data_IF_971001380633
#
_entry.id   IF_971001380633
#
_cell.length_a   1.000
_cell.length_b   1.000
_cell.length_c   1.000
_cell.angle_alpha   90.00
_cell.angle_beta   90.00
_cell.angle_gamma   90.00
#
_symmetry.space_group_name_H-M   'P 1'
#
loop_
_entity.id
_entity.type
_entity.pdbx_description
1 polymer ?
#
# COMPACT_ATOMS: atom_id res chain seq x y z
N UNK A 1 -4.76 -10.81 24.17
CA UNK A 1 -5.05 -11.03 22.73
C UNK A 1 -4.37 -9.78 22.10
N UNK A 2 -3.85 -10.05 21.11
CA UNK A 2 -3.25 -8.75 20.15
C UNK A 2 -4.41 -8.33 19.15
N UNK A 3 -4.71 -7.24 19.24
CA UNK A 3 -5.80 -6.27 18.56
C UNK A 3 -4.86 -6.37 17.00
N UNK A 4 -5.09 -6.71 16.16
CA UNK A 4 -4.74 -7.28 15.05
C UNK A 4 -5.69 -6.73 13.59
N UNK A 5 -6.24 -5.33 13.35
CA UNK A 5 -7.05 -5.23 12.26
C UNK A 5 -5.74 -5.39 10.40
N UNK A 6 -7.10 -5.21 9.76
CA UNK A 6 -6.44 -5.55 8.34
C UNK A 6 -7.32 -4.70 7.38
N UNK A 7 -6.26 -3.85 6.34
CA UNK A 7 -7.04 -2.80 5.66
C UNK A 7 -6.35 -3.45 3.83
N UNK A 8 -7.02 -4.54 3.52
CA UNK A 8 -6.98 -4.53 2.24
C UNK A 8 -8.35 -4.44 1.63
N UNK A 9 -7.84 -4.05 0.40
CA UNK A 9 -9.36 -3.60 -0.72
C UNK A 9 -9.97 -4.88 -0.87
N UNK A 10 -11.56 -4.61 -1.24
CA UNK A 10 -12.57 -5.49 -1.75
C UNK A 10 -11.95 -6.00 -2.67
N UNK A 11 -12.00 -7.54 -2.38
CA UNK A 11 -11.60 -8.88 -3.67
C UNK A 11 -11.70 -8.28 -5.58
N UNK A 12 -13.23 -7.54 -5.59
CA UNK A 12 -13.80 -6.83 -6.78
C UNK A 12 -12.77 -5.83 -6.98
N UNK A 13 -11.88 -5.10 -6.51
CA UNK A 13 -11.02 -3.89 -6.65
C UNK A 13 -9.85 -4.56 -6.97
N UNK A 14 -9.39 -5.27 -6.21
CA UNK A 14 -7.61 -6.21 -6.45
C UNK A 14 -7.68 -6.91 -7.71
N UNK A 15 -9.29 -7.66 -7.89
CA UNK A 15 -9.46 -8.57 -9.25
C UNK A 15 -9.07 -7.30 -10.33
N UNK A 16 -9.63 -6.32 -10.10
CA UNK A 16 -9.94 -5.17 -11.49
C UNK A 16 -8.10 -4.81 -11.57
N UNK A 17 -7.54 -4.66 -10.17
CA UNK A 17 -5.93 -4.18 -10.52
C UNK A 17 -5.88 -5.60 -11.08
N UNK A 18 -5.39 -6.26 -10.86
CA UNK A 18 -4.72 -7.50 -11.64
C UNK A 18 -4.88 -7.58 -12.90
N UNK A 19 -5.81 -7.49 -13.55
CA UNK A 19 -6.48 -7.19 -14.99
C UNK A 19 -6.21 -5.72 -15.70
N UNK A 20 -5.40 -5.25 -15.06
CA UNK A 20 -5.05 -4.03 -15.70
C UNK A 20 -4.28 -4.07 -16.76
N UNK A 21 -4.96 -3.62 -18.16
CA UNK A 21 -3.93 -3.33 -19.41
C UNK A 21 -2.55 -2.76 -18.95
N UNK A 22 -1.48 -2.62 -19.89
CA UNK A 22 -0.51 -1.68 -19.70
C UNK A 22 -1.29 -0.43 -20.59
N UNK A 23 -0.85 1.14 -20.58
CA UNK A 23 -1.55 1.85 -20.31
C UNK A 23 -0.87 2.80 -20.01
N UNK A 24 -1.40 4.31 -19.49
CA UNK A 24 -1.13 5.48 -19.28
C UNK A 24 -1.54 6.09 -18.04
N UNK A 25 -0.68 6.27 -16.44
CA UNK A 25 -1.12 6.87 -15.54
C UNK A 25 -1.25 8.12 -16.04
N UNK A 26 -2.56 8.76 -14.58
CA UNK A 26 -2.78 10.15 -15.24
C UNK A 26 -2.91 10.61 -13.87
N UNK A 27 -2.82 11.74 -13.45
CA UNK A 27 -3.44 12.70 -12.14
C UNK A 27 -4.06 14.03 -12.56
N UNK A 28 -4.74 14.29 -12.11
CA UNK A 28 -5.74 15.78 -11.87
C UNK A 28 -4.87 16.30 -11.07
N UNK A 29 -5.15 17.61 -12.48
CA UNK A 29 -4.65 19.19 -12.05
C UNK A 29 -5.21 19.90 -11.04
N UNK A 30 -6.17 19.71 -10.97
CA UNK A 30 -6.93 20.01 -9.19
C UNK A 30 -7.20 19.65 -8.16
N UNK A 31 -6.22 18.35 -8.03
CA UNK A 31 -5.77 17.18 -6.63
C UNK A 31 -4.57 18.76 -5.84
N UNK A 32 -5.08 18.41 -4.85
CA UNK A 32 -4.05 19.02 -3.14
C UNK A 32 -3.85 18.19 -2.43
N UNK A 33 -2.62 17.50 -2.36
CA UNK A 33 -1.50 17.48 -3.57
C UNK A 33 -2.18 17.19 -4.63
N UNK A 34 -1.39 17.02 -5.79
CA UNK A 34 -1.42 16.40 -7.02
C UNK A 34 -1.31 15.56 -7.21
N UNK A 35 -0.51 14.69 -6.43
CA UNK A 35 -0.26 12.81 -6.28
C UNK A 35 -1.22 12.50 -5.45
N UNK A 36 -2.45 13.42 -4.81
CA UNK A 36 -2.67 12.18 -3.90
C UNK A 36 -4.00 11.12 -4.25
N UNK A 37 -4.03 10.97 -6.14
CA UNK A 37 -4.44 10.26 -6.07
C UNK A 37 -4.21 10.18 -7.52
N UNK A 38 -3.95 8.66 -8.03
CA UNK A 38 -3.51 8.04 -9.88
C UNK A 38 -4.53 7.90 -10.02
N UNK A 39 -5.23 8.07 -11.50
CA UNK A 39 -5.63 7.39 -12.64
C UNK A 39 -5.31 6.32 -13.49
N UNK A 40 -6.03 5.42 -13.74
CA UNK A 40 -5.52 3.99 -14.70
C UNK A 40 -6.81 4.33 -15.64
N UNK A 41 -6.44 3.88 -16.98
CA UNK A 41 -7.82 4.14 -17.92
C UNK A 41 -7.77 2.36 -17.82
N UNK A 42 -9.07 1.37 -17.55
CA UNK A 42 -8.83 0.18 -17.61
C UNK A 42 -9.50 -0.17 -19.02
N UNK A 43 -10.09 0.41 -19.57
CA UNK A 43 -11.11 -0.17 -20.58
C UNK A 43 -11.53 1.72 -21.37
N UNK A 44 -12.00 1.67 -22.52
CA UNK A 44 -13.21 2.98 -22.77
C UNK A 44 -14.09 3.31 -22.11
N UNK A 45 -14.43 4.38 -21.27
CA UNK A 45 -15.56 4.44 -20.25
C UNK A 45 -15.48 4.17 -18.95
N UNK A 46 -14.23 3.40 -18.75
CA UNK A 46 -14.11 2.67 -17.32
C UNK A 46 -12.16 3.18 -16.61
N UNK A 47 -12.60 4.08 -15.24
CA UNK A 47 -11.31 4.42 -14.93
C UNK A 47 -11.12 3.19 -13.71
N UNK A 48 -10.25 3.41 -12.74
CA UNK A 48 -9.21 3.17 -11.37
C UNK A 48 -8.58 4.10 -11.12
N UNK A 49 -8.91 4.42 -9.89
CA UNK A 49 -7.99 5.20 -9.62
C UNK A 49 -7.16 4.46 -7.76
N UNK A 50 -6.14 4.82 -7.94
CA UNK A 50 -5.48 4.81 -6.71
C UNK A 50 -5.21 6.00 -5.78
N UNK A 51 -5.67 6.08 -4.61
CA UNK A 51 -5.60 7.11 -3.69
C UNK A 51 -4.88 6.50 -2.02
N UNK A 52 -4.20 6.95 -1.35
CA UNK A 52 -4.18 6.95 -0.15
C UNK A 52 -5.22 7.13 0.90
N UNK A 53 -5.62 6.30 1.73
CA UNK A 53 -6.65 6.40 2.90
C UNK A 53 -5.82 6.43 4.49
N UNK A 54 -6.57 6.93 5.28
CA UNK A 54 -5.63 6.92 7.09
C UNK A 54 -7.25 6.18 7.83
N UNK A 55 -6.40 5.31 8.61
CA UNK A 55 -7.63 4.53 8.49
C UNK A 55 -7.44 4.25 10.61
N UNK A 56 -8.19 4.05 11.23
CA UNK A 56 -7.98 3.70 12.98
C UNK A 56 -7.61 2.50 12.98
N UNK A 57 -6.35 1.51 13.47
CA UNK A 57 -6.35 0.48 14.36
C UNK A 57 -6.56 0.38 15.60
N UNK A 58 -6.32 1.43 16.50
CA UNK A 58 -7.23 1.99 17.96
C UNK A 58 -6.85 3.51 18.13
N UNK A 59 -7.42 3.47 19.12
CA UNK A 59 -7.59 5.26 19.41
C UNK A 59 -6.08 5.34 19.45
N UNK A 60 -5.68 6.94 18.67
CA UNK A 60 -4.60 7.31 18.37
C UNK A 60 -3.32 6.54 17.89
N UNK A 61 -4.02 5.08 17.37
CA UNK A 61 -3.02 4.57 16.65
C UNK A 61 -3.68 4.49 15.12
N UNK A 62 -2.93 5.09 14.04
CA UNK A 62 -3.24 5.11 12.81
C UNK A 62 -2.57 4.85 11.68
N UNK A 63 -3.09 4.04 10.73
CA UNK A 63 -2.27 3.53 9.74
C UNK A 63 -2.51 4.45 8.55
N UNK A 64 -1.69 4.27 7.07
CA UNK A 64 -2.29 4.54 6.16
C UNK A 64 -2.26 3.21 5.10
N UNK A 65 -3.38 3.10 3.99
CA UNK A 65 -3.43 2.21 2.71
C UNK A 65 -3.72 2.52 1.70
N UNK A 66 -3.61 2.26 0.51
CA UNK A 66 -4.22 2.09 -0.81
C UNK A 66 -5.36 2.17 -0.70
N UNK A 67 -6.60 3.20 -1.33
CA UNK A 67 -7.38 2.80 -1.53
C UNK A 67 -7.55 2.43 -2.82
N UNK A 68 -8.41 1.90 -3.49
CA UNK A 68 -8.78 1.29 -5.24
C UNK A 68 -10.63 1.69 -5.09
N UNK A 69 -10.34 2.47 -6.30
CA UNK A 69 -11.94 2.70 -6.38
C UNK A 69 -12.38 2.51 -8.26
N UNK A 70 -13.33 2.34 -8.79
CA UNK A 70 -13.50 2.63 -10.10
C UNK A 70 -14.60 3.67 -10.25
N UNK A 71 -14.29 4.15 -11.63
CA UNK A 71 -15.13 5.46 -11.68
C UNK A 71 -15.52 5.10 -13.23
N UNK A 72 -16.61 5.87 -13.91
CA UNK A 72 -16.90 6.37 -14.96
C UNK A 72 -16.16 7.13 -15.86
N UNK A 73 -15.88 7.49 -16.87
CA UNK A 73 -14.73 8.71 -17.44
C UNK A 73 -14.93 10.11 -16.53
N UNK A 74 -14.25 10.30 -16.02
CA UNK A 74 -13.53 11.59 -15.54
C UNK A 74 -13.53 12.48 -16.41
N UNK A 75 -14.42 14.11 -16.28
CA UNK A 75 -13.85 15.04 -17.35
C UNK A 75 -12.64 14.48 -18.17
N UNK A 76 -12.22 14.70 -19.25
CA UNK A 76 -11.22 14.99 -19.68
C UNK A 76 -10.15 16.00 -19.63
N UNK A 77 -10.61 17.01 -19.38
CA UNK A 77 -9.99 18.24 -19.33
C UNK A 77 -9.19 18.44 -18.18
N UNK A 78 -9.33 17.98 -17.05
CA UNK A 78 -9.02 17.86 -16.02
C UNK A 78 -7.76 17.38 -15.52
N UNK A 79 -7.26 15.94 -16.40
CA UNK A 79 -6.15 14.95 -16.36
C UNK A 79 -4.84 15.45 -17.05
N UNK A 80 -3.53 15.25 -16.31
CA UNK A 80 -2.19 15.40 -16.82
C UNK A 80 -1.34 13.93 -16.93
N UNK A 81 -1.30 13.63 -18.07
CA UNK A 81 -0.23 12.21 -18.13
C UNK A 81 0.79 11.95 -17.01
N UNK A 82 1.15 11.51 -16.04
CA UNK A 82 2.22 11.53 -15.26
C UNK A 82 2.49 10.41 -15.32
N UNK A 83 2.79 9.18 -16.18
CA UNK A 83 3.75 8.08 -16.46
C UNK A 83 2.86 7.06 -17.38
N UNK A 84 2.95 5.88 -17.40
CA UNK A 84 3.19 5.02 -18.10
C UNK A 84 3.27 3.09 -17.64
N UNK A 85 2.26 2.53 -17.36
CA UNK A 85 2.39 1.05 -17.26
C UNK A 85 2.80 0.59 -18.17
N UNK A 86 4.13 -0.14 -17.91
CA UNK A 86 4.90 -0.87 -19.61
C UNK A 86 3.98 -2.24 -19.12
N UNK A 87 4.10 -3.17 -20.80
CA UNK A 87 4.07 -4.50 -20.62
C UNK A 87 4.38 -5.61 -19.63
N UNK A 88 3.45 -6.25 -18.60
CA UNK A 88 3.50 -6.52 -17.38
C UNK A 88 3.39 -8.31 -17.78
N UNK A 89 3.68 -9.54 -17.14
CA UNK A 89 3.16 -10.57 -16.67
C UNK A 89 1.99 -10.60 -15.69
N UNK A 90 2.31 -9.96 -14.32
CA UNK A 90 1.69 -10.43 -13.16
C UNK A 90 1.81 -9.14 -12.40
N UNK A 91 1.06 -9.04 -11.53
CA UNK A 91 0.97 -7.75 -10.02
C UNK A 91 1.17 -8.56 -8.77
N UNK A 92 1.98 -7.74 -8.06
CA UNK A 92 2.54 -7.98 -6.84
C UNK A 92 1.98 -7.14 -5.96
N UNK A 93 1.17 -7.54 -4.68
CA UNK A 93 0.63 -6.62 -3.33
C UNK A 93 1.27 -6.66 -2.57
N UNK A 94 1.73 -5.05 -2.09
CA UNK A 94 2.86 -4.81 -0.47
C UNK A 94 1.93 -4.30 0.34
N UNK A 95 2.08 -5.08 1.15
CA UNK A 95 1.49 -5.53 2.57
C UNK A 95 3.03 -4.64 3.42
N UNK A 96 2.38 -3.41 4.02
CA UNK A 96 2.94 -3.19 5.66
C UNK A 96 2.49 -3.36 6.64
N UNK A 97 2.97 -3.71 7.58
CA UNK A 97 2.01 -3.83 9.42
C UNK A 97 3.12 -2.91 9.31
N UNK A 98 2.07 -1.83 10.71
CA UNK A 98 2.42 -1.36 11.22
C UNK A 98 2.30 -1.48 12.85
N UNK A 99 2.64 -1.46 13.98
CA UNK A 99 2.80 -2.00 15.49
C UNK A 99 2.47 -0.64 16.48
N UNK A 100 2.12 -1.07 17.54
CA UNK A 100 2.32 -0.21 19.09
C UNK A 100 2.76 -1.38 20.11
N UNK A 101 3.94 -0.98 20.80
CA UNK A 101 4.24 -2.20 21.38
C UNK A 101 4.76 -1.15 23.16
N UNK A 102 4.57 -1.59 24.26
CA UNK A 102 5.34 -0.94 24.94
C UNK A 102 6.78 -0.92 24.91
N UNK A 103 7.53 0.45 25.83
CA UNK A 103 8.69 0.41 25.69
C UNK A 103 9.28 -0.61 26.91
N UNK A 104 10.37 -0.78 26.03
CA UNK A 104 11.41 -1.71 27.19
C UNK A 104 11.74 -1.24 28.34
N UNK A 105 12.45 -1.73 29.67
CA UNK A 105 12.93 -0.53 30.33
C UNK A 105 14.17 -0.06 29.53
N UNK A 106 14.60 1.64 29.71
CA UNK A 106 15.51 2.33 29.70
C UNK A 106 15.25 2.67 27.71
N UNK A 107 14.64 2.05 27.46
CA UNK A 107 14.52 2.33 25.91
C UNK A 107 13.70 3.94 25.52
N UNK A 108 13.26 4.66 26.35
CA UNK A 108 12.65 5.68 26.47
C UNK A 108 12.93 6.42 28.04
N UNK A 109 12.75 7.75 27.85
CA UNK A 109 13.06 8.39 29.32
C UNK A 109 11.25 8.56 30.01
N UNK A 110 11.36 8.51 31.52
CA UNK A 110 10.57 8.22 32.18
C UNK A 110 9.00 9.34 31.96
N UNK A 111 9.44 10.39 31.34
CA UNK A 111 8.74 11.42 31.21
C UNK A 111 7.91 11.37 29.75
N UNK A 112 8.79 10.23 28.80
CA UNK A 112 7.68 9.91 27.49
C UNK A 112 7.00 9.25 27.73
N UNK A 113 6.17 9.06 26.58
CA UNK A 113 4.99 8.48 26.55
C UNK A 113 5.48 6.73 26.25
N UNK A 114 5.38 5.69 26.83
CA UNK A 114 6.00 4.16 27.17
C UNK A 114 5.44 3.79 26.21
N UNK A 115 5.24 3.69 24.81
CA UNK A 115 4.82 3.25 23.93
C UNK A 115 5.54 3.53 22.52
N UNK A 116 6.09 2.36 21.91
CA UNK A 116 6.95 2.96 21.21
C UNK A 116 6.02 2.38 19.42
N UNK A 117 6.00 3.02 18.41
CA UNK A 117 5.82 2.97 16.86
C UNK A 117 6.39 2.58 16.11
N UNK A 118 6.85 1.13 15.26
CA UNK A 118 7.08 0.26 14.58
C UNK A 118 6.41 0.19 13.10
N UNK A 119 7.24 -0.05 12.15
CA UNK A 119 6.18 -0.99 11.50
C UNK A 119 7.90 -1.58 10.46
N UNK A 120 7.07 -2.59 9.29
CA UNK A 120 8.22 -3.48 8.77
C UNK A 120 7.02 -4.83 8.33
N UNK A 121 8.12 -6.31 8.51
CA UNK A 121 7.15 -7.49 7.56
C UNK A 121 5.94 -7.83 8.71
N UNK A 122 4.72 -8.48 8.15
CA UNK A 122 4.19 -9.42 9.33
C UNK A 122 4.92 -10.30 10.42
N UNK A 123 5.72 -10.84 9.49
CA UNK A 123 7.13 -11.45 10.95
C UNK A 123 7.54 -10.77 11.02
N UNK A 124 7.76 -9.42 11.65
CA UNK A 124 8.80 -8.67 12.21
C UNK A 124 7.87 -8.36 13.74
N UNK A 125 6.75 -8.47 13.78
CA UNK A 125 5.69 -7.83 14.57
C UNK A 125 5.83 -8.77 16.07
N UNK A 126 6.68 -7.97 16.66
CA UNK A 126 6.85 -8.50 18.01
C UNK A 126 5.79 -8.60 18.98
N UNK A 127 5.87 -10.11 20.15
CA UNK A 127 4.79 -10.41 20.73
C UNK A 127 4.54 -9.98 21.81
N UNK A 128 5.40 -8.66 22.33
CA UNK A 128 4.59 -7.50 22.80
C UNK A 128 3.99 -6.44 22.09
N UNK A 129 3.54 -6.59 20.94
CA UNK A 129 2.65 -5.73 20.41
C UNK A 129 1.43 -5.63 20.93
N UNK A 130 0.93 -4.37 21.55
CA UNK A 130 -0.30 -3.94 22.03
C UNK A 130 -1.61 -4.00 20.63
N UNK A 131 -1.34 -3.31 19.66
CA UNK A 131 -1.87 -3.23 18.23
C UNK A 131 -1.12 -3.36 17.16
N UNK A 132 -1.74 -3.80 16.22
CA UNK A 132 -1.12 -4.21 14.98
C UNK A 132 -1.85 -3.72 14.06
N UNK A 133 -2.02 -3.02 12.71
CA UNK A 133 -2.79 -3.00 11.45
C UNK A 133 -1.94 -3.39 10.27
N UNK A 134 -2.53 -3.92 9.39
CA UNK A 134 -1.82 -4.34 8.09
C UNK A 134 -2.65 -3.90 7.14
N UNK A 135 -2.02 -3.08 6.34
CA UNK A 135 -2.69 -2.16 5.33
C UNK A 135 -1.98 -2.54 3.58
N UNK A 136 -3.09 -2.53 2.65
CA UNK A 136 -1.94 -2.59 1.16
C UNK A 136 -1.56 -1.52 1.73
N UNK A 137 0.08 -1.14 0.92
CA UNK A 137 0.57 0.60 0.71
C UNK A 137 1.54 0.69 -0.39
N UNK A 138 1.53 -0.34 -0.96
CA UNK A 138 1.96 -0.72 -3.06
C UNK A 138 1.65 -1.52 -3.91
N UNK A 139 1.84 -1.44 -4.71
CA UNK A 139 1.89 -2.33 -6.50
C UNK A 139 3.11 -2.44 -6.68
N UNK A 140 3.36 -3.48 -7.31
CA UNK A 140 4.60 -3.55 -8.00
C UNK A 140 4.03 -4.35 -9.45
N UNK A 141 4.32 -3.80 -10.74
CA UNK A 141 4.21 -4.35 -11.98
C UNK A 141 5.59 -4.84 -12.06
N UNK A 142 5.43 -6.66 -12.46
CA UNK A 142 6.41 -7.65 -12.76
C UNK A 142 6.18 -8.00 -14.38
N UNK A 143 7.60 -7.88 -14.92
CA UNK A 143 7.72 -7.93 -16.52
C UNK A 143 7.86 -9.42 -16.70
N UNK A 144 7.26 -10.32 -17.77
CA UNK A 144 7.54 -11.05 -18.54
C UNK A 144 9.09 -11.56 -18.15
N UNK A 145 9.60 -11.05 -18.01
CA UNK A 145 11.64 -11.49 -17.58
C UNK A 145 11.37 -12.07 -15.94
N UNK A 146 10.38 -11.83 -15.27
CA UNK A 146 10.07 -11.75 -13.72
C UNK A 146 10.75 -10.45 -13.03
N UNK A 147 11.53 -9.45 -13.74
CA UNK A 147 12.09 -8.09 -13.42
C UNK A 147 10.87 -6.80 -13.12
N UNK A 148 10.82 -6.76 -11.85
CA UNK A 148 10.09 -5.28 -11.47
C UNK A 148 10.38 -4.38 -12.20
N UNK A 149 8.95 -3.44 -12.76
CA UNK A 149 8.96 -2.78 -13.82
C UNK A 149 8.32 -1.34 -12.94
N UNK A 150 7.30 -0.94 -12.77
CA UNK A 150 6.54 -0.26 -12.38
C UNK A 150 6.40 -0.54 -10.65
N UNK A 151 6.47 0.32 -9.50
CA UNK A 151 5.81 0.38 -8.28
C UNK A 151 4.99 1.81 -8.24
N UNK A 152 3.62 1.56 -7.51
CA UNK A 152 3.09 2.52 -6.98
C UNK A 152 3.03 2.34 -5.95
N UNK A 153 3.36 3.27 -5.20
CA UNK A 153 2.91 3.05 -3.52
C UNK A 153 2.52 4.56 -2.89
N UNK A 154 2.33 4.22 -1.47
CA UNK A 154 2.48 5.74 -0.22
C UNK A 154 3.80 6.25 -0.60
N UNK A 155 4.26 7.27 -0.61
CA UNK A 155 5.52 8.18 -0.22
C UNK A 155 5.00 8.92 1.21
N UNK A 156 5.51 8.22 2.45
CA UNK A 156 5.96 8.64 3.51
C UNK A 156 6.67 9.71 3.83
N UNK A 157 7.40 9.87 2.65
CA UNK A 157 8.65 11.41 2.81
C UNK A 157 7.89 12.37 2.23
N UNK A 158 6.87 12.34 1.54
CA UNK A 158 6.25 13.48 0.59
C UNK A 158 4.81 13.80 1.42
N UNK A 159 4.57 13.54 2.72
CA UNK A 159 2.97 13.96 3.29
C UNK A 159 2.24 12.97 2.50
N UNK A 160 2.39 11.64 2.80
CA UNK A 160 1.86 10.75 2.10
C UNK A 160 1.26 10.69 1.15
N UNK A 161 1.97 11.09 -0.18
CA UNK A 161 1.26 11.20 -1.94
C UNK A 161 1.27 9.97 -2.07
N UNK A 162 0.87 9.71 -3.43
CA UNK A 162 1.41 8.51 -4.22
C UNK A 162 2.34 8.87 -5.36
N UNK A 163 3.13 7.31 -5.13
CA UNK A 163 4.57 7.91 -5.77
C UNK A 163 4.43 6.66 -6.94
N UNK A 164 5.43 6.78 -8.12
CA UNK A 164 5.53 5.80 -8.94
C UNK A 164 7.27 5.60 -9.30
N UNK A 165 7.65 4.48 -9.09
CA UNK A 165 9.10 4.08 -9.25
C UNK A 165 9.67 3.04 -10.42
N UNK A 166 10.27 3.54 -11.47
CA UNK A 166 10.78 2.70 -12.22
C UNK A 166 11.65 2.31 -12.57
N UNK A 167 12.76 2.16 -11.92
CA UNK A 167 14.11 1.72 -11.22
C UNK A 167 14.06 0.55 -10.77
N UNK A 168 14.36 -0.62 -11.58
CA UNK A 168 14.30 -1.83 -10.94
C UNK A 168 15.10 -2.11 -9.61
N UNK A 169 15.75 -1.62 -9.43
CA UNK A 169 17.02 -1.70 -8.24
C UNK A 169 16.24 -0.94 -7.26
N UNK A 170 15.88 0.26 -7.18
CA UNK A 170 14.87 0.83 -6.20
C UNK A 170 13.68 0.71 -5.95
N UNK A 171 12.87 -0.20 -7.01
CA UNK A 171 11.92 -1.31 -6.52
C UNK A 171 12.21 -1.97 -6.03
N UNK A 172 13.40 -3.09 -6.21
CA UNK A 172 14.05 -4.48 -5.14
C UNK A 172 14.09 -3.46 -3.54
N UNK A 173 14.89 -2.42 -3.59
CA UNK A 173 15.21 -2.07 -2.01
C UNK A 173 13.76 -1.33 -1.35
N UNK A 174 12.90 -0.71 -2.39
CA UNK A 174 11.94 -0.85 -1.62
C UNK A 174 10.88 -1.47 -0.95
N UNK A 175 10.64 -2.80 -2.17
CA UNK A 175 9.71 -3.85 -1.86
C UNK A 175 10.13 -4.84 -0.99
N UNK A 176 11.91 -5.20 -0.20
CA UNK A 176 11.67 -5.79 0.80
C UNK A 176 11.76 -5.17 2.14
N UNK A 177 10.89 -4.09 2.32
CA UNK A 177 10.00 -3.84 3.83
C UNK A 177 8.65 -3.94 3.59
N UNK A 178 8.34 -5.19 3.00
CA UNK A 178 6.77 -5.42 2.71
C UNK A 178 6.78 -6.60 2.49
N UNK A 179 5.63 -7.19 2.68
CA UNK A 179 4.87 -8.88 2.66
C UNK A 179 4.86 -8.53 1.27
N UNK A 180 5.62 -9.40 -0.18
CA UNK A 180 5.28 -9.24 -1.69
C UNK A 180 4.34 -10.01 -1.83
N UNK A 181 2.77 -10.20 -2.36
CA UNK A 181 1.99 -11.01 -2.21
C UNK A 181 1.66 -10.92 -3.14
N UNK A 182 1.34 -11.92 -4.06
CA UNK A 182 0.57 -12.29 -5.25
C UNK A 182 -0.74 -12.00 -4.78
N UNK A 183 -1.89 -12.33 -6.19
CA UNK A 183 -3.20 -11.52 -6.00
C UNK A 183 -4.23 -13.52 -5.31
N UNK A 184 -3.56 -14.12 -5.34
CA UNK A 184 -4.27 -15.30 -4.44
C UNK A 184 -3.66 -15.56 -3.36
N UNK A 185 -2.54 -15.02 -2.73
CA UNK A 185 -1.68 -15.08 -1.47
C UNK A 185 -2.56 -14.07 -0.87
N UNK A 186 -2.58 -13.03 -1.03
CA UNK A 186 -3.37 -11.71 -0.48
C UNK A 186 -4.96 -11.91 -0.09
N UNK A 187 -5.46 -12.46 -1.14
CA UNK A 187 -7.16 -12.82 -0.47
C UNK A 187 -6.78 -14.16 0.69
N UNK A 188 -6.13 -15.10 0.37
CA UNK A 188 -5.34 -15.88 1.37
C UNK A 188 -4.69 -15.60 2.83
N UNK A 189 -4.12 -14.24 2.58
CA UNK A 189 -3.56 -13.38 3.77
C UNK A 189 -4.47 -13.28 5.01
N UNK A 190 -4.09 -14.07 6.14
CA UNK A 190 -4.57 -13.55 7.84
C UNK A 190 -3.28 -13.27 8.50
N UNK A 191 -3.25 -12.76 9.62
CA UNK A 191 -2.15 -12.31 10.78
C UNK A 191 -1.74 -13.44 10.91
N UNK A 192 -1.31 -13.93 11.36
CA UNK A 192 -0.54 -14.95 12.02
C UNK A 192 -1.16 -14.76 13.33
N UNK A 193 -1.85 -15.21 13.84
CA UNK A 193 -2.52 -15.52 15.28
C UNK A 193 -1.33 -16.26 15.89
N UNK A 194 -0.38 -15.36 16.65
CA UNK A 194 0.53 -15.74 17.51
C UNK A 194 -0.52 -16.33 18.71
N UNK A 195 -0.80 -18.34 18.81
CA UNK A 195 -1.17 -18.92 19.49
C UNK A 195 -0.37 -19.45 20.40
N UNK A 196 -0.20 -18.60 21.63
CA UNK A 196 1.03 -19.21 22.71
C UNK A 196 0.83 -20.56 22.66
N UNK A 197 1.95 -21.73 22.53
CA UNK A 197 2.02 -22.95 22.69
C UNK A 197 2.44 -22.98 24.21
#
# INVERSE_FOLDING_TARGET
MRNWKTFIPQRQDLETLAKLPPGKLFISSQNKPAWNKVYIQVTEGKWLSLSWDYVDVEFKFEIYCLSIAQHATPSADDFIQAGEIPDFSSIRFLLKSEWVRPASSNEVPDNFEQVIEESGLAADVPRSASAVGTSLHGIVFIRHDGKPCLLVEIDESQSYSIRTVENCEAIAALTSKYDSLSFSEVLAWHPQSGEAS
#
